data_IF_134570542652
#
_entry.id   IF_134570542652
#
_cell.length_a   1.000
_cell.length_b   1.000
_cell.length_c   1.000
_cell.angle_alpha   90.00
_cell.angle_beta   90.00
_cell.angle_gamma   90.00
#
_symmetry.space_group_name_H-M   'P 1'
#
loop_
_entity.id
_entity.type
_entity.pdbx_description
1 polymer ?
#
# COMPACT_ATOMS: atom_id res chain seq x y z
N UNK A 1 10.71 9.25 27.12
CA UNK A 1 9.48 8.60 26.09
C UNK A 1 10.76 7.68 25.52
N UNK A 2 10.11 6.58 25.67
CA UNK A 2 10.76 5.55 24.71
C UNK A 2 10.53 5.95 23.13
N UNK A 3 10.98 5.96 22.46
CA UNK A 3 10.63 6.09 20.75
C UNK A 3 10.64 4.27 20.61
N UNK A 4 9.87 3.92 20.25
CA UNK A 4 9.42 1.94 19.93
C UNK A 4 10.15 2.99 18.47
N UNK A 5 11.19 1.76 17.97
CA UNK A 5 12.12 1.85 16.52
C UNK A 5 10.59 1.30 15.73
N UNK A 6 9.99 1.68 14.56
CA UNK A 6 8.95 0.32 14.25
C UNK A 6 9.88 -0.32 13.76
N UNK A 7 9.24 -1.78 13.74
CA UNK A 7 9.61 -3.08 13.84
C UNK A 7 10.10 -3.47 12.51
N UNK A 8 9.77 -2.74 11.42
CA UNK A 8 10.22 -2.85 9.99
C UNK A 8 11.91 -3.59 10.24
N UNK A 9 12.68 -3.28 10.98
CA UNK A 9 14.22 -3.50 11.01
C UNK A 9 14.46 -5.07 11.15
N UNK A 10 13.53 -6.15 11.16
CA UNK A 10 14.11 -6.89 11.49
C UNK A 10 14.19 -8.46 10.17
N UNK A 11 13.04 -7.32 8.90
CA UNK A 11 13.47 -8.77 7.90
C UNK A 11 14.71 -8.35 6.99
N UNK A 12 15.41 -9.86 6.74
CA UNK A 12 16.68 -10.00 5.91
C UNK A 12 16.32 -9.64 4.49
N UNK A 13 17.49 -9.07 4.14
CA UNK A 13 17.62 -8.41 2.85
C UNK A 13 17.28 -10.01 2.38
N UNK A 14 16.92 -10.39 0.75
CA UNK A 14 16.64 -11.25 0.32
C UNK A 14 17.61 -11.56 -1.34
N UNK A 15 18.23 -12.14 -2.08
CA UNK A 15 18.61 -11.75 -3.26
C UNK A 15 17.47 -12.25 -3.79
N UNK A 16 17.19 -10.86 -5.17
CA UNK A 16 16.03 -10.59 -6.06
C UNK A 16 15.78 -11.71 -6.62
N UNK A 17 16.97 -13.00 -7.29
CA UNK A 17 16.67 -13.84 -8.26
C UNK A 17 15.54 -14.79 -7.36
N UNK A 18 16.12 -15.02 -5.99
CA UNK A 18 15.74 -16.79 -5.02
C UNK A 18 14.65 -15.98 -3.86
N UNK A 19 14.39 -14.46 -3.82
CA UNK A 19 13.33 -14.04 -2.76
C UNK A 19 12.24 -15.11 -2.86
N UNK A 20 12.03 -15.21 -1.89
CA UNK A 20 10.72 -15.74 -1.22
C UNK A 20 10.05 -15.02 -0.65
N UNK A 21 8.30 -15.12 -0.69
CA UNK A 21 7.60 -13.64 -0.33
C UNK A 21 6.49 -15.22 0.47
N UNK A 22 5.68 -13.90 1.44
CA UNK A 22 4.40 -14.51 1.57
C UNK A 22 3.38 -15.64 0.40
N UNK A 23 3.40 -16.40 0.42
CA UNK A 23 2.44 -17.14 -0.51
C UNK A 23 1.38 -16.63 -1.06
N UNK A 24 0.47 -16.33 -1.72
CA UNK A 24 -1.21 -15.34 -1.99
C UNK A 24 -1.94 -16.25 -1.47
N UNK A 25 -2.50 -16.02 -0.33
CA UNK A 25 -3.65 -16.92 0.37
C UNK A 25 -4.35 -16.68 1.49
N UNK A 26 -5.28 -15.43 1.12
CA UNK A 26 -6.34 -14.96 1.71
C UNK A 26 -7.17 -13.86 0.42
N UNK A 27 -8.86 -15.40 0.82
CA UNK A 27 -9.67 -14.14 -0.22
C UNK A 27 -10.00 -12.64 -0.78
N UNK A 28 -9.79 -12.54 -1.63
CA UNK A 28 -9.43 -10.98 -1.86
C UNK A 28 -10.67 -10.01 -1.77
N UNK A 29 -9.89 -8.64 -1.51
CA UNK A 29 -11.87 -8.40 -1.19
C UNK A 29 -11.74 -6.54 -2.59
N UNK A 30 -13.32 -6.54 -2.42
CA UNK A 30 -13.40 -5.57 -3.80
C UNK A 30 -13.39 -4.19 -2.65
N UNK A 31 -12.47 -3.41 -3.54
CA UNK A 31 -12.24 -2.47 -3.41
C UNK A 31 -12.54 -1.11 -4.52
N UNK A 32 -12.77 -0.19 -4.26
CA UNK A 32 -13.46 0.95 -4.91
C UNK A 32 -12.57 2.35 -5.42
N UNK A 33 -11.79 2.70 -5.98
CA UNK A 33 -11.25 4.54 -5.99
C UNK A 33 -12.27 5.12 -6.89
N UNK A 34 -12.66 6.44 -6.26
CA UNK A 34 -13.74 7.22 -6.86
C UNK A 34 -12.76 8.30 -6.85
N UNK A 35 -13.06 8.48 -8.78
CA UNK A 35 -12.38 10.33 -9.06
C UNK A 35 -13.27 10.92 -10.02
N UNK A 36 -12.67 12.01 -10.70
CA UNK A 36 -13.24 12.44 -11.73
C UNK A 36 -12.95 12.13 -12.79
N UNK A 37 -12.55 11.17 -13.42
CA UNK A 37 -12.80 10.15 -14.13
C UNK A 37 -13.45 9.18 -14.23
N UNK A 38 -14.21 9.06 -13.13
CA UNK A 38 -15.04 7.63 -12.74
C UNK A 38 -14.46 6.81 -11.58
N UNK A 39 -15.16 5.35 -11.07
CA UNK A 39 -14.95 4.88 -10.78
C UNK A 39 -14.44 3.34 -11.13
N UNK A 40 -12.98 3.10 -10.65
CA UNK A 40 -11.74 1.86 -10.25
C UNK A 40 -12.17 0.68 -9.92
N UNK A 41 -12.64 -0.38 -10.02
CA UNK A 41 -12.84 -1.72 -9.43
C UNK A 41 -11.52 -1.94 -9.01
N UNK A 42 -11.19 -2.74 -7.66
CA UNK A 42 -9.86 -3.77 -7.62
C UNK A 42 -10.50 -4.66 -6.84
N UNK A 43 -9.54 -5.47 -6.70
CA UNK A 43 -9.30 -6.74 -5.55
C UNK A 43 -8.12 -6.63 -5.01
N UNK A 44 -8.17 -6.63 -3.37
CA UNK A 44 -7.33 -6.51 -2.61
C UNK A 44 -6.86 -7.29 -1.78
N UNK A 45 -5.36 -7.76 -1.49
CA UNK A 45 -5.09 -8.23 -0.79
C UNK A 45 -5.24 -7.70 1.31
N UNK A 46 -5.41 -7.88 1.72
CA UNK A 46 -5.58 -7.28 3.55
C UNK A 46 -4.23 -8.05 4.11
N UNK A 47 -3.42 -6.74 4.65
CA UNK A 47 -2.58 -6.65 5.37
C UNK A 47 -2.91 -5.68 6.51
N UNK A 48 -3.59 -6.35 7.93
CA UNK A 48 -4.07 -5.93 9.21
C UNK A 48 -3.45 -6.39 10.59
N UNK A 49 -2.46 -7.38 10.16
CA UNK A 49 -1.68 -7.77 11.43
C UNK A 49 -0.31 -7.01 11.21
N UNK A 50 0.67 -6.54 11.89
CA UNK A 50 1.65 -6.53 11.81
C UNK A 50 2.73 -6.95 10.81
N UNK A 51 2.79 -8.36 11.41
CA UNK A 51 3.39 -9.07 10.52
C UNK A 51 2.90 -9.58 8.66
N UNK A 52 1.58 -9.06 8.51
CA UNK A 52 1.28 -8.21 7.40
C UNK A 52 2.14 -7.40 6.77
N UNK A 53 1.67 -6.76 7.27
CA UNK A 53 2.12 -5.05 7.16
C UNK A 53 3.51 -4.78 6.72
N UNK A 54 4.90 -5.52 7.32
CA UNK A 54 5.88 -5.77 7.14
C UNK A 54 6.14 -6.26 6.07
N UNK A 55 5.39 -7.00 5.60
CA UNK A 55 5.73 -8.25 4.38
C UNK A 55 5.67 -7.67 3.08
N UNK A 56 4.33 -7.00 3.38
CA UNK A 56 3.78 -6.25 2.19
C UNK A 56 3.64 -7.27 0.66
N UNK A 57 4.01 -6.75 -0.56
CA UNK A 57 4.20 -7.40 -1.41
C UNK A 57 5.47 -7.70 -1.91
N UNK A 58 6.46 -7.95 -0.78
CA UNK A 58 8.05 -8.43 -0.70
C UNK A 58 7.93 -9.91 -2.24
N UNK A 59 9.20 -9.80 -3.10
CA UNK A 59 9.20 -10.77 -3.66
C UNK A 59 8.36 -11.22 -4.36
N UNK A 60 7.23 -10.58 -4.99
CA UNK A 60 6.10 -10.69 -5.88
C UNK A 60 6.66 -9.71 -7.27
N UNK A 61 6.83 -10.90 -8.29
CA UNK A 61 7.27 -10.87 -9.94
C UNK A 61 6.26 -10.03 -10.25
N UNK A 62 4.95 -9.77 -10.09
CA UNK A 62 4.38 -9.13 -11.13
C UNK A 62 3.07 -8.68 -9.86
N UNK A 63 1.76 -7.68 -10.31
CA UNK A 63 0.42 -7.09 -9.79
C UNK A 63 -0.28 -6.75 -10.60
N UNK A 64 -1.01 -7.42 -11.16
CA UNK A 64 -2.44 -7.01 -11.85
C UNK A 64 -2.89 -5.49 -11.90
N UNK A 65 -3.18 -5.17 -12.99
CA UNK A 65 -3.62 -3.48 -12.94
C UNK A 65 -5.00 -3.63 -12.02
N UNK A 66 -5.80 -4.45 -12.27
CA UNK A 66 -6.79 -4.57 -10.75
C UNK A 66 -6.79 -5.55 -9.81
N UNK A 67 -5.56 -5.55 -9.32
CA UNK A 67 -4.87 -6.11 -8.32
C UNK A 67 -4.07 -4.95 -7.01
N UNK A 68 -4.35 -4.98 -6.01
CA UNK A 68 -3.44 -4.30 -5.02
C UNK A 68 -3.42 -4.87 -3.51
N UNK A 69 -2.71 -4.27 -2.49
CA UNK A 69 -2.69 -4.77 -1.17
C UNK A 69 -3.17 -3.58 -0.53
N UNK A 70 -4.03 -3.68 0.55
CA UNK A 70 -4.55 -2.74 1.43
C UNK A 70 -4.45 -3.23 2.76
N UNK A 71 -3.10 -2.09 3.16
CA UNK A 71 -3.03 -2.03 5.16
C UNK A 71 -3.83 -0.90 5.50
N UNK A 72 -4.13 -1.98 6.78
CA UNK A 72 -4.83 -1.16 7.85
C UNK A 72 -4.53 -0.80 9.03
N UNK A 73 -4.41 0.13 9.07
CA UNK A 73 -3.26 0.72 10.82
C UNK A 73 -4.42 1.00 11.61
N UNK A 74 -4.06 0.68 13.07
CA UNK A 74 -5.08 0.98 13.86
C UNK A 74 -5.55 2.67 14.52
N UNK A 75 -4.30 3.41 13.72
CA UNK A 75 -4.25 5.13 14.16
C UNK A 75 -3.77 5.03 13.11
N UNK A 76 -5.07 6.37 12.89
CA UNK A 76 -4.16 7.44 12.20
C UNK A 76 -3.15 8.56 12.09
N UNK A 77 -1.84 8.01 11.66
CA UNK A 77 -0.74 8.67 12.11
C UNK A 77 -0.15 8.80 10.77
N UNK A 78 1.41 9.78 10.77
CA UNK A 78 2.12 10.11 9.41
C UNK A 78 2.68 8.51 9.03
N UNK A 79 2.61 8.00 8.10
CA UNK A 79 3.20 6.41 7.29
C UNK A 79 4.06 6.62 6.73
N UNK A 80 4.92 5.56 6.65
CA UNK A 80 6.07 5.52 6.08
C UNK A 80 6.60 3.83 5.18
N UNK A 81 6.48 3.94 3.92
CA UNK A 81 6.93 3.03 3.54
C UNK A 81 8.30 2.56 2.85
N UNK A 82 8.48 1.22 2.27
CA UNK A 82 9.90 1.56 1.71
C UNK A 82 9.32 0.31 0.85
N UNK A 83 10.58 0.11 -0.17
CA UNK A 83 10.57 -1.30 -1.48
C UNK A 83 11.75 -2.23 -0.79
N UNK A 84 11.99 -2.85 0.16
CA UNK A 84 13.29 -3.69 0.92
C UNK A 84 12.50 -4.97 0.25
N UNK A 85 13.04 -5.66 -0.74
CA UNK A 85 12.71 -7.25 -1.07
C UNK A 85 11.55 -6.74 -1.96
N UNK A 86 10.94 -5.68 -2.26
CA UNK A 86 10.02 -5.73 -3.16
C UNK A 86 10.42 -5.57 -4.72
N UNK A 87 10.25 -6.23 -5.47
CA UNK A 87 10.79 -6.52 -6.54
C UNK A 87 10.20 -5.76 -8.20
N UNK A 88 8.88 -5.18 -7.77
CA UNK A 88 8.08 -4.98 -8.38
C UNK A 88 7.89 -3.02 -8.13
N UNK A 89 7.64 -2.57 -9.19
CA UNK A 89 7.40 -0.70 -8.97
C UNK A 89 6.33 -0.64 -8.34
N UNK A 90 6.19 0.09 -7.62
CA UNK A 90 4.54 0.48 -6.53
C UNK A 90 4.51 1.93 -6.80
N UNK A 91 2.80 2.10 -7.02
CA UNK A 91 2.03 3.63 -6.75
C UNK A 91 1.97 3.21 -5.36
N UNK A 92 2.34 3.88 -4.37
CA UNK A 92 1.78 3.78 -3.23
C UNK A 92 0.55 4.87 -2.54
N UNK A 93 -0.44 4.84 -2.43
CA UNK A 93 -1.66 5.87 -1.80
C UNK A 93 -1.69 5.90 -0.72
N UNK A 94 -1.74 6.74 0.15
CA UNK A 94 -2.06 7.11 1.52
C UNK A 94 -3.48 7.37 1.67
N UNK A 95 -3.95 6.74 2.96
CA UNK A 95 -5.47 7.11 2.55
C UNK A 95 -6.07 7.45 4.05
N UNK A 96 -6.79 8.63 4.37
CA UNK A 96 -7.15 8.91 5.68
C UNK A 96 -8.05 7.83 6.50
N UNK A 97 -8.57 8.58 7.40
CA UNK A 97 -9.36 7.55 8.35
C UNK A 97 -10.89 7.63 7.58
N UNK A 98 -11.16 8.91 7.05
CA UNK A 98 -12.11 8.77 6.40
C UNK A 98 -12.80 7.92 4.64
N UNK A 99 -11.76 7.80 4.35
CA UNK A 99 -11.38 6.80 2.72
C UNK A 99 -10.98 7.90 2.14
N UNK A 100 -10.40 9.68 3.07
CA UNK A 100 -10.12 10.30 1.05
C UNK A 100 -8.54 10.14 0.83
N UNK A 101 -7.93 10.22 -0.42
CA UNK A 101 -6.19 9.95 -0.12
C UNK A 101 -5.29 11.12 0.53
N UNK A 102 -4.57 11.21 0.88
CA UNK A 102 -3.90 12.24 1.60
C UNK A 102 -2.76 12.63 1.08
N UNK A 103 -1.86 11.34 0.33
CA UNK A 103 -0.95 12.07 -0.80
C UNK A 103 -0.77 10.74 -1.95
N UNK A 104 -0.26 10.69 -2.85
CA UNK A 104 0.31 9.29 -3.29
C UNK A 104 2.15 9.33 -3.70
N UNK A 105 2.79 8.26 -3.34
CA UNK A 105 4.01 8.64 -4.04
C UNK A 105 3.85 7.65 -4.65
N UNK A 106 4.10 7.86 -6.57
CA UNK A 106 4.22 7.64 -7.45
C UNK A 106 5.41 6.62 -8.43
N UNK A 107 5.49 5.41 -8.39
CA UNK A 107 6.38 4.64 -9.41
C UNK A 107 7.56 4.47 -7.93
N UNK A 108 7.50 4.30 -7.34
CA UNK A 108 8.54 4.18 -5.95
C UNK A 108 9.13 2.75 -6.34
N UNK A 109 10.34 3.03 -6.66
CA UNK A 109 11.24 2.13 -7.16
C UNK A 109 11.81 0.53 -6.22
N UNK A 110 11.82 -0.46 -7.38
CA UNK A 110 12.02 -1.72 -6.52
C UNK A 110 13.75 -1.60 -5.36
N UNK A 111 13.44 -2.16 -4.63
CA UNK A 111 14.85 -2.05 -3.82
C UNK A 111 15.14 -1.11 -2.80
N UNK A 112 14.27 0.04 -3.27
CA UNK A 112 14.95 1.54 -2.29
C UNK A 112 14.38 1.43 -1.24
N UNK A 113 15.25 1.35 -0.02
CA UNK A 113 15.18 1.38 1.49
C UNK A 113 15.42 3.07 1.92
N UNK A 114 15.35 4.20 0.62
CA UNK A 114 15.43 5.36 1.28
C UNK A 114 13.74 5.97 2.03
N UNK A 115 13.07 5.94 1.95
CA UNK A 115 11.22 5.58 2.49
C UNK A 115 10.39 6.32 1.60
N UNK A 116 9.55 5.98 1.44
CA UNK A 116 8.15 7.05 0.72
C UNK A 116 7.23 6.97 2.09
N UNK A 117 7.69 8.62 2.28
CA UNK A 117 6.53 9.01 3.52
C UNK A 117 5.12 9.52 3.08
N UNK A 118 4.23 9.71 3.56
CA UNK A 118 2.97 10.06 3.70
C UNK A 118 3.13 11.64 3.75
N UNK A 119 2.16 12.65 3.25
CA UNK A 119 2.13 14.12 3.86
C UNK A 119 1.63 14.71 4.82
N UNK A 120 0.82 13.54 5.04
CA UNK A 120 -0.07 13.70 6.47
C UNK A 120 -0.90 12.23 7.23
N UNK A 121 -1.24 12.33 8.06
CA UNK A 121 -1.73 11.50 8.66
C UNK A 121 -2.34 10.45 8.39
N UNK A 122 -2.14 9.29 7.97
CA UNK A 122 -3.00 8.24 6.92
C UNK A 122 -2.91 6.87 8.17
N UNK A 123 -4.28 6.18 7.72
CA UNK A 123 -5.26 5.29 8.39
C UNK A 123 -4.96 3.94 7.36
N UNK A 124 -5.11 4.30 6.53
CA UNK A 124 -4.74 3.21 5.33
C UNK A 124 -4.28 3.15 4.12
N UNK A 125 -2.90 2.42 3.60
CA UNK A 125 -2.16 2.56 2.74
C UNK A 125 -2.84 1.61 1.19
N UNK A 126 -3.25 1.84 0.16
CA UNK A 126 -3.15 1.09 -0.80
C UNK A 126 -1.86 1.34 -1.72
N UNK A 127 -1.43 -0.35 -1.55
CA UNK A 127 -0.16 -0.45 -3.04
C UNK A 127 -0.74 -0.86 -4.16
N UNK A 128 -0.35 -0.54 -5.43
CA UNK A 128 -0.60 -0.33 -6.95
C UNK A 128 0.18 -0.65 -7.62
N UNK A 129 0.26 -1.36 -8.64
CA UNK A 129 1.15 -1.47 -9.58
C UNK A 129 1.58 -0.01 -10.24
N UNK A 130 2.74 0.25 -10.55
CA UNK A 130 3.29 1.70 -10.96
C UNK A 130 2.52 2.47 -11.70
N UNK A 131 2.22 3.50 -11.97
CA UNK A 131 1.70 4.17 -13.03
C UNK A 131 0.33 4.35 -12.73
N UNK A 132 -0.50 3.31 -12.13
CA UNK A 132 -2.22 2.84 -12.22
C UNK A 132 -2.81 3.93 -11.84
N UNK A 133 -2.30 4.49 -10.37
CA UNK A 133 -2.98 5.79 -9.86
C UNK A 133 -2.83 6.83 -11.19
N UNK A 134 -2.18 6.77 -12.09
CA UNK A 134 -2.01 7.93 -13.05
C UNK A 134 -3.07 7.54 -14.02
N UNK A 135 -2.89 6.18 -14.58
CA UNK A 135 -3.70 6.16 -15.13
C UNK A 135 -5.57 6.29 -15.26
N UNK A 136 -5.97 6.21 -13.83
CA UNK A 136 -7.05 6.00 -13.14
C UNK A 136 -7.31 7.25 -13.01
N UNK A 137 -6.33 8.81 -13.21
CA UNK A 137 -6.85 10.03 -12.64
C UNK A 137 -7.19 10.11 -10.93
N UNK A 138 -6.42 9.62 -10.51
CA UNK A 138 -6.30 9.37 -8.83
C UNK A 138 -5.20 10.45 -8.06
N UNK A 139 -5.84 11.36 -7.43
CA UNK A 139 -5.08 12.36 -6.83
C UNK A 139 -5.54 12.11 -5.59
N UNK A 140 -4.81 13.18 -4.33
CA UNK A 140 -5.15 13.64 -3.15
C UNK A 140 -6.86 14.07 -3.30
N UNK A 141 -7.72 13.73 -2.25
CA UNK A 141 -8.91 14.41 -1.87
C UNK A 141 -9.90 13.42 -2.69
N UNK A 142 -9.53 12.70 -3.39
CA UNK A 142 -10.67 11.22 -4.40
C UNK A 142 -10.85 10.50 -3.31
N UNK A 143 -11.64 9.50 -3.60
CA UNK A 143 -12.17 8.51 -2.27
C UNK A 143 -11.80 7.34 -2.55
N UNK A 144 -11.45 6.43 -1.75
CA UNK A 144 -11.44 4.93 -1.43
C UNK A 144 -12.05 4.22 -0.81
N UNK A 145 -13.29 3.61 -1.25
CA UNK A 145 -14.21 2.94 -0.75
C UNK A 145 -13.57 1.41 -0.56
N UNK A 146 -14.05 0.43 0.93
CA UNK A 146 -13.49 -0.60 1.36
C UNK A 146 -14.68 -0.74 3.05
N UNK A 147 -14.65 -2.33 2.68
CA UNK A 147 -15.74 -2.25 4.10
C UNK A 147 -15.32 -2.06 5.34
N UNK A 148 -13.71 -1.64 5.46
CA UNK A 148 -13.18 -1.26 6.57
C UNK A 148 -12.78 0.38 6.88
N UNK A 149 -13.39 1.09 5.65
CA UNK A 149 -13.91 2.88 6.05
C UNK A 149 -15.17 2.99 6.04
N UNK A 150 -15.03 3.67 6.75
CA UNK A 150 -16.93 4.98 6.77
C UNK A 150 -17.69 4.77 5.70
N UNK A 151 -18.39 4.21 5.47
CA UNK A 151 -19.45 4.64 4.40
C UNK A 151 -19.64 6.31 4.83
N UNK A 152 -19.15 6.95 4.17
CA UNK A 152 -19.38 8.49 3.98
C UNK A 152 -20.79 8.61 3.19
#
# INVERSE_FOLDING_TARGET
MTAVAPAMAQIPRQDPKTCKGQAEIKPLEPLQVRTDKGVSSFQVEIADSEMEREYGLMCRRSLSADRGMLFLFPKATPQMFWMRNTLIPLDIVYIGADGRVVSISRNVQPLDESGAPSAGPAKFVLELAAGRAAQIGLLPGDRVLHRAMPRG
#
